data_IF_946271255708
#
_entry.id   IF_946271255708
#
_cell.length_a   1.000
_cell.length_b   1.000
_cell.length_c   1.000
_cell.angle_alpha   90.00
_cell.angle_beta   90.00
_cell.angle_gamma   90.00
#
_symmetry.space_group_name_H-M   'P 1'
#
loop_
_entity.id
_entity.type
_entity.pdbx_description
1 polymer ?
#
# COMPACT_ATOMS: atom_id res chain seq x y z
N UNK A 1 4.71 -27.26 31.41
CA UNK A 1 3.95 -27.06 30.34
C UNK A 1 3.28 -28.27 29.20
N UNK A 2 2.25 -28.47 29.73
CA UNK A 2 1.30 -29.33 28.94
C UNK A 2 0.93 -28.61 27.21
N UNK A 3 1.28 -29.61 26.57
CA UNK A 3 1.22 -29.44 25.06
C UNK A 3 -0.60 -30.06 25.27
N UNK A 4 -1.35 -29.19 24.49
CA UNK A 4 -3.16 -29.51 24.09
C UNK A 4 -3.11 -29.81 22.98
N UNK A 5 -2.90 -31.66 23.27
CA UNK A 5 -3.44 -31.87 21.77
C UNK A 5 -5.01 -31.91 21.40
N UNK A 6 -5.21 -31.04 20.29
CA UNK A 6 -6.42 -31.17 20.27
C UNK A 6 -7.19 -32.16 19.02
N UNK A 7 -8.14 -32.79 19.87
CA UNK A 7 -8.38 -34.62 19.03
C UNK A 7 -9.61 -34.05 18.55
N UNK A 8 -9.27 -34.15 16.35
CA UNK A 8 -10.69 -33.99 16.23
C UNK A 8 -11.06 -35.24 16.05
N UNK A 9 -12.11 -35.58 16.76
CA UNK A 9 -13.49 -36.61 16.72
C UNK A 9 -14.63 -36.69 15.64
N UNK A 10 -14.24 -37.19 14.53
CA UNK A 10 -15.36 -37.98 14.12
C UNK A 10 -16.58 -37.22 14.15
N UNK A 11 -17.41 -36.67 12.35
CA UNK A 11 -18.42 -36.93 12.27
C UNK A 11 -18.15 -37.73 10.62
N UNK A 12 -18.35 -38.59 10.72
CA UNK A 12 -18.95 -40.07 9.84
C UNK A 12 -20.37 -40.21 9.93
N UNK A 13 -21.10 -39.47 9.43
CA UNK A 13 -22.47 -39.57 9.54
C UNK A 13 -22.81 -40.20 8.31
N UNK A 14 -22.85 -41.69 8.26
CA UNK A 14 -23.78 -42.46 7.60
C UNK A 14 -24.96 -41.99 7.16
N UNK A 15 -24.62 -41.70 5.25
CA UNK A 15 -25.88 -41.44 4.69
C UNK A 15 -26.41 -42.70 4.27
N UNK A 16 -27.55 -43.47 4.56
CA UNK A 16 -28.31 -44.83 3.97
C UNK A 16 -28.75 -44.03 3.00
N UNK A 17 -28.56 -44.78 1.93
CA UNK A 17 -29.24 -44.30 0.64
C UNK A 17 -30.85 -44.48 0.57
N UNK A 18 -31.91 -43.88 0.82
CA UNK A 18 -33.10 -43.50 0.74
C UNK A 18 -33.36 -43.21 -0.71
N UNK A 19 -34.15 -44.16 -1.85
CA UNK A 19 -35.02 -43.80 -2.45
C UNK A 19 -34.57 -43.31 -3.78
N UNK A 20 -34.24 -44.16 -5.15
CA UNK A 20 -34.39 -43.80 -6.29
C UNK A 20 -35.68 -43.13 -6.61
N UNK A 21 -36.04 -41.80 -6.82
CA UNK A 21 -36.79 -41.20 -7.73
C UNK A 21 -35.72 -40.40 -8.80
N UNK A 22 -36.48 -40.68 -9.88
CA UNK A 22 -35.51 -40.53 -11.19
C UNK A 22 -36.05 -39.34 -11.39
N UNK A 23 -35.44 -38.09 -11.52
CA UNK A 23 -35.78 -36.70 -11.76
C UNK A 23 -34.91 -36.52 -12.43
N UNK A 24 -35.74 -36.77 -14.39
CA UNK A 24 -34.97 -36.68 -15.44
C UNK A 24 -33.80 -35.49 -15.57
N UNK A 25 -33.07 -36.24 -16.13
CA UNK A 25 -31.50 -35.49 -15.79
C UNK A 25 -31.91 -34.37 -17.43
N UNK A 26 -31.25 -33.27 -17.43
CA UNK A 26 -31.70 -32.12 -18.55
C UNK A 26 -31.00 -32.78 -19.44
N UNK A 27 -31.77 -32.69 -20.87
CA UNK A 27 -31.39 -33.22 -21.62
C UNK A 27 -30.27 -32.16 -22.76
N UNK A 28 -29.34 -33.07 -22.38
CA UNK A 28 -27.97 -32.10 -23.14
C UNK A 28 -26.57 -32.06 -22.39
N UNK A 29 -26.49 -32.61 -21.10
CA UNK A 29 -25.08 -32.50 -20.19
C UNK A 29 -24.86 -34.36 -20.58
N UNK A 30 -23.45 -33.96 -21.44
CA UNK A 30 -22.77 -34.99 -21.74
C UNK A 30 -21.93 -35.46 -20.83
N UNK A 31 -22.28 -36.80 -19.65
CA UNK A 31 -21.33 -37.11 -18.76
C UNK A 31 -20.12 -37.60 -19.25
N UNK A 32 -19.14 -36.90 -18.97
CA UNK A 32 -17.20 -37.86 -19.37
C UNK A 32 -16.97 -38.43 -18.32
N UNK A 33 -16.89 -39.67 -17.97
CA UNK A 33 -16.65 -40.78 -17.13
C UNK A 33 -14.82 -40.11 -17.73
N UNK A 34 -14.18 -39.26 -16.33
CA UNK A 34 -12.60 -39.14 -16.47
C UNK A 34 -12.00 -40.19 -15.52
N UNK A 35 -11.14 -40.95 -15.69
CA UNK A 35 -10.42 -42.07 -14.38
C UNK A 35 -9.71 -40.65 -13.87
N UNK A 36 -9.74 -41.48 -12.62
CA UNK A 36 -9.95 -40.71 -10.74
C UNK A 36 -8.13 -40.37 -11.22
N UNK A 37 -7.42 -40.42 -11.84
CA UNK A 37 -6.27 -40.02 -11.77
C UNK A 37 -6.21 -38.61 -12.78
N UNK A 38 -6.91 -39.27 -13.80
CA UNK A 38 -6.55 -37.73 -14.82
C UNK A 38 -7.56 -36.30 -14.07
N UNK A 39 -8.46 -37.12 -13.23
CA UNK A 39 -9.52 -35.93 -12.06
C UNK A 39 -8.52 -35.37 -11.41
N UNK A 40 -7.77 -36.14 -10.77
CA UNK A 40 -6.92 -35.58 -9.56
C UNK A 40 -5.55 -34.68 -9.98
N UNK A 41 -4.88 -34.99 -11.37
CA UNK A 41 -4.04 -34.12 -11.90
C UNK A 41 -4.77 -32.71 -12.49
N UNK A 42 -5.66 -32.77 -12.80
CA UNK A 42 -6.89 -31.52 -13.61
C UNK A 42 -6.76 -31.09 -12.02
N UNK A 43 -7.40 -31.36 -10.68
CA UNK A 43 -7.10 -30.61 -10.07
C UNK A 43 -6.12 -30.36 -9.67
N UNK A 44 -5.00 -30.85 -8.84
CA UNK A 44 -3.57 -30.23 -9.16
C UNK A 44 -3.27 -29.01 -9.64
N UNK A 45 -3.50 -29.15 -10.89
CA UNK A 45 -3.64 -28.10 -12.07
C UNK A 45 -4.22 -26.87 -12.22
N UNK A 46 -5.24 -27.58 -11.41
CA UNK A 46 -6.26 -26.34 -11.28
C UNK A 46 -6.09 -25.07 -10.33
N UNK A 47 -5.47 -26.14 -8.70
CA UNK A 47 -5.15 -25.54 -7.92
C UNK A 47 -3.65 -24.74 -7.97
N UNK A 48 -2.77 -25.46 -8.44
CA UNK A 48 -1.41 -24.62 -9.03
C UNK A 48 -1.47 -23.38 -9.38
N UNK A 49 -2.70 -23.52 -10.66
CA UNK A 49 -2.63 -22.35 -12.04
C UNK A 49 -4.03 -20.85 -10.62
N UNK A 50 -4.39 -21.53 -10.04
CA UNK A 50 -5.09 -20.53 -9.13
C UNK A 50 -4.28 -19.87 -8.12
N UNK A 51 -3.31 -20.56 -7.65
CA UNK A 51 -2.37 -20.46 -6.56
C UNK A 51 -1.57 -19.54 -6.93
N UNK A 52 -0.55 -19.79 -8.47
CA UNK A 52 -0.01 -18.84 -9.14
C UNK A 52 -0.75 -17.08 -9.41
N UNK A 53 -1.91 -17.20 -9.94
CA UNK A 53 -2.88 -16.30 -10.47
C UNK A 53 -2.91 -15.40 -8.94
N UNK A 54 -3.01 -15.86 -7.80
CA UNK A 54 -3.22 -15.00 -6.37
C UNK A 54 -2.02 -14.45 -6.31
N UNK A 55 -0.81 -14.81 -6.39
CA UNK A 55 0.37 -14.90 -6.35
C UNK A 55 0.60 -13.39 -6.88
N UNK A 56 0.12 -12.94 -8.06
CA UNK A 56 0.85 -12.54 -9.53
C UNK A 56 -0.39 -11.35 -8.27
N UNK A 57 -1.43 -11.27 -8.39
CA UNK A 57 -2.76 -10.55 -8.00
C UNK A 57 -2.04 -9.69 -6.99
N UNK A 58 -1.65 -10.33 -5.92
CA UNK A 58 -1.05 -9.92 -4.34
C UNK A 58 0.07 -9.26 -4.37
N UNK A 59 1.12 -9.59 -5.81
CA UNK A 59 2.07 -8.55 -5.89
C UNK A 59 1.66 -7.93 -6.63
N UNK A 60 0.67 -7.49 -7.43
CA UNK A 60 0.24 -5.91 -8.34
C UNK A 60 -0.03 -5.54 -7.52
N UNK A 61 -1.13 -5.96 -6.42
CA UNK A 61 -1.90 -4.84 -5.20
C UNK A 61 -0.60 -4.82 -4.53
N UNK A 62 0.21 -5.27 -4.07
CA UNK A 62 1.03 -4.59 -3.07
C UNK A 62 2.05 -3.75 -3.94
N UNK A 63 2.43 -3.79 -4.93
CA UNK A 63 2.68 -2.85 -5.63
C UNK A 63 2.09 -1.62 -5.87
N UNK A 64 1.07 -1.94 -6.07
CA UNK A 64 -0.13 -0.40 -6.22
C UNK A 64 -0.45 0.52 -4.53
N UNK A 65 -0.46 -0.23 -4.01
CA UNK A 65 -0.46 0.41 -2.64
C UNK A 65 0.63 0.94 -2.27
N UNK A 66 1.95 0.43 -2.07
CA UNK A 66 3.31 1.25 -2.06
C UNK A 66 3.09 2.59 -2.96
N UNK A 67 2.52 2.18 -4.24
CA UNK A 67 2.88 3.89 -4.93
C UNK A 67 1.61 4.89 -4.73
N UNK A 68 0.62 4.32 -4.02
CA UNK A 68 -0.65 4.83 -3.56
C UNK A 68 -0.17 5.35 -2.15
N UNK A 69 0.90 4.43 -1.72
CA UNK A 69 1.00 5.56 -0.07
C UNK A 69 1.89 6.34 -0.33
N UNK A 70 3.15 6.48 -0.84
CA UNK A 70 4.07 7.27 -1.59
C UNK A 70 3.23 8.42 -2.25
N UNK A 71 2.31 8.59 -2.93
CA UNK A 71 1.82 9.55 -3.71
C UNK A 71 1.16 10.26 -2.34
N UNK A 72 0.21 9.21 -1.78
CA UNK A 72 -0.36 10.34 -0.74
C UNK A 72 0.07 10.75 0.22
N UNK A 73 1.32 10.01 0.93
CA UNK A 73 2.17 10.63 1.31
C UNK A 73 3.01 12.39 1.20
N UNK A 74 3.13 12.12 -0.18
CA UNK A 74 3.64 13.48 -1.03
C UNK A 74 2.76 14.23 -0.87
N UNK A 75 1.74 14.30 -0.92
CA UNK A 75 0.74 15.01 -0.93
C UNK A 75 0.09 15.57 0.51
N UNK A 76 0.73 15.19 1.92
CA UNK A 76 0.43 15.50 3.04
C UNK A 76 1.72 15.92 3.16
N UNK A 77 2.67 16.22 2.24
CA UNK A 77 3.74 16.50 3.34
C UNK A 77 3.82 17.86 3.54
N UNK A 78 3.60 18.69 2.96
CA UNK A 78 3.36 20.42 3.35
C UNK A 78 2.85 20.39 4.58
N UNK A 79 1.28 19.53 4.90
CA UNK A 79 0.45 19.50 6.22
C UNK A 79 1.36 18.77 7.14
N UNK A 80 1.84 18.52 6.76
CA UNK A 80 2.92 17.35 8.08
C UNK A 80 4.21 18.33 8.35
N UNK A 81 4.33 18.57 7.61
CA UNK A 81 5.78 20.35 8.14
C UNK A 81 4.86 21.26 8.50
N UNK A 82 3.87 21.53 8.41
CA UNK A 82 2.78 22.48 8.83
C UNK A 82 2.59 22.28 10.22
N UNK A 83 2.15 20.98 10.55
CA UNK A 83 2.00 20.22 11.98
C UNK A 83 3.28 20.42 13.09
N UNK A 84 4.39 20.37 12.26
CA UNK A 84 5.49 19.93 13.03
C UNK A 84 5.84 21.63 13.51
N UNK A 85 6.13 22.74 12.58
CA UNK A 85 6.19 23.86 13.04
C UNK A 85 4.93 24.77 13.89
N UNK A 86 3.95 24.43 13.53
CA UNK A 86 2.76 25.17 14.59
C UNK A 86 2.10 23.88 15.65
N UNK A 87 2.70 22.66 15.74
CA UNK A 87 1.64 21.87 16.86
C UNK A 87 2.40 22.57 18.68
N UNK A 88 1.27 22.87 19.06
CA UNK A 88 1.44 23.39 20.40
C UNK A 88 2.25 22.17 21.01
N UNK A 89 3.64 23.09 22.18
CA UNK A 89 4.12 22.14 22.49
C UNK A 89 4.37 22.79 23.94
N UNK A 90 3.72 23.71 24.29
CA UNK A 90 4.26 23.71 25.64
C UNK A 90 2.19 24.67 26.33
N UNK A 91 2.51 23.94 27.66
CA UNK A 91 1.27 24.68 28.40
C UNK A 91 0.58 25.91 28.70
N UNK A 92 1.25 26.59 28.42
CA UNK A 92 1.15 28.76 28.48
C UNK A 92 0.54 28.58 27.06
N UNK A 93 0.64 27.96 26.20
CA UNK A 93 -0.07 28.02 24.47
C UNK A 93 -1.50 27.43 24.75
N UNK A 94 -2.12 26.55 25.90
CA UNK A 94 -3.14 26.04 25.93
C UNK A 94 -4.09 26.47 26.80
N UNK A 95 -4.76 27.66 26.59
CA UNK A 95 -5.89 27.98 27.91
C UNK A 95 -7.20 26.87 27.79
N UNK A 96 -6.87 26.02 27.70
CA UNK A 96 -7.64 24.81 28.21
C UNK A 96 -8.89 25.38 29.61
N UNK A 97 -9.85 25.94 29.33
CA UNK A 97 -10.65 26.24 29.98
C UNK A 97 -11.63 24.84 30.43
N UNK A 98 -11.90 24.37 31.67
CA UNK A 98 -12.54 23.61 31.98
C UNK A 98 -11.97 22.07 32.21
N UNK A 99 -10.63 21.71 31.99
CA UNK A 99 -10.05 20.69 31.76
C UNK A 99 -9.14 20.27 33.85
N UNK A 100 -8.90 19.53 33.90
CA UNK A 100 -7.58 19.37 35.32
C UNK A 100 -6.54 19.48 34.90
N UNK A 101 -5.81 19.15 35.41
CA UNK A 101 -3.83 19.51 35.38
C UNK A 101 -3.76 18.05 34.51
N UNK A 102 -4.53 17.08 34.99
CA UNK A 102 -3.66 15.61 34.68
C UNK A 102 -4.39 15.57 33.04
N UNK A 103 -5.75 16.02 32.80
CA UNK A 103 -6.47 16.00 31.30
C UNK A 103 -5.28 16.89 30.66
N UNK A 104 -4.75 18.01 30.77
CA UNK A 104 -3.63 18.75 30.60
C UNK A 104 -2.89 18.23 29.97
N UNK A 105 -2.19 17.73 30.78
CA UNK A 105 -0.88 16.68 30.78
C UNK A 105 -1.18 16.08 29.78
N UNK A 106 -2.16 14.93 29.75
CA UNK A 106 -2.08 13.90 29.02
C UNK A 106 -2.42 14.65 27.47
N UNK A 107 -3.83 15.52 27.29
CA UNK A 107 -3.42 16.35 26.05
C UNK A 107 -1.72 16.73 25.74
N UNK A 108 -1.07 17.14 26.08
CA UNK A 108 0.10 17.78 25.71
C UNK A 108 1.12 16.71 25.15
N UNK A 109 0.91 15.98 26.02
CA UNK A 109 2.06 14.23 25.71
C UNK A 109 1.29 13.89 24.47
N UNK A 110 -0.32 13.83 24.05
CA UNK A 110 -0.55 13.12 22.94
C UNK A 110 -0.08 14.79 21.98
N UNK A 111 -0.25 15.39 21.73
CA UNK A 111 0.97 16.16 20.63
C UNK A 111 1.76 16.38 20.19
N UNK A 112 2.76 15.89 21.59
CA UNK A 112 3.85 16.14 21.43
C UNK A 112 4.22 14.56 20.97
N UNK A 113 3.57 13.83 21.26
CA UNK A 113 3.90 12.18 20.87
C UNK A 113 3.82 12.34 18.95
N UNK A 114 2.43 13.07 18.86
CA UNK A 114 1.85 13.00 17.04
C UNK A 114 3.47 13.98 16.76
N UNK A 115 3.73 15.11 16.84
CA UNK A 115 4.68 15.71 16.31
C UNK A 115 5.88 15.28 16.20
N UNK A 116 6.47 14.26 17.71
CA UNK A 116 7.57 13.55 17.53
C UNK A 116 7.26 12.90 16.31
N UNK A 117 6.90 12.01 16.19
CA UNK A 117 6.09 11.13 15.15
C UNK A 117 6.16 11.38 13.50
N UNK A 118 5.53 12.98 13.37
CA UNK A 118 5.54 13.53 12.13
C UNK A 118 6.75 14.17 11.77
N UNK A 119 7.26 14.09 13.04
CA UNK A 119 8.93 14.81 12.73
C UNK A 119 9.94 13.25 11.84
N UNK A 120 9.98 12.60 12.76
CA UNK A 120 10.61 11.73 11.83
C UNK A 120 10.19 11.09 10.62
N UNK A 121 9.17 10.90 10.32
CA UNK A 121 8.40 10.55 8.99
C UNK A 121 9.24 11.56 7.61
N UNK A 122 8.99 12.75 8.18
CA UNK A 122 9.29 13.81 7.35
C UNK A 122 10.86 14.14 7.32
N UNK A 123 11.51 13.82 8.19
CA UNK A 123 12.77 13.58 8.00
C UNK A 123 13.38 12.46 7.19
N UNK A 124 12.93 11.40 7.43
CA UNK A 124 13.11 9.84 6.44
C UNK A 124 13.13 10.29 4.88
N UNK A 125 11.54 11.06 4.54
CA UNK A 125 10.97 11.42 2.95
C UNK A 125 11.94 12.76 2.57
N UNK A 126 12.47 13.57 3.49
CA UNK A 126 13.97 14.80 3.16
C UNK A 126 14.89 13.73 2.38
N UNK A 127 15.53 12.45 3.77
CA UNK A 127 16.56 11.94 2.95
C UNK A 127 16.29 11.55 1.56
N UNK A 128 15.33 10.59 1.47
CA UNK A 128 14.96 10.24 0.07
C UNK A 128 15.13 10.99 -0.92
N UNK A 129 13.88 12.34 -0.34
CA UNK A 129 13.71 13.83 -1.76
C UNK A 129 15.05 13.82 -2.17
N UNK A 130 16.48 14.41 -1.13
CA UNK A 130 17.32 14.49 -1.40
C UNK A 130 18.23 13.66 -2.12
N UNK A 131 18.19 12.20 -2.07
CA UNK A 131 18.56 11.37 -2.90
C UNK A 131 18.37 11.04 -4.46
N UNK A 132 16.98 11.39 -4.53
CA UNK A 132 16.28 11.49 -5.63
C UNK A 132 17.10 12.99 -6.42
N UNK A 133 17.18 13.85 -5.70
CA UNK A 133 17.78 15.01 -6.47
C UNK A 133 18.99 14.83 -6.52
N UNK A 134 19.56 14.17 -6.16
CA UNK A 134 21.61 13.92 -6.33
C UNK A 134 21.26 13.21 -7.86
N UNK A 135 19.98 11.97 -7.66
CA UNK A 135 20.29 11.36 -9.03
C UNK A 135 20.25 12.29 -9.96
N UNK A 136 19.39 13.00 -9.85
CA UNK A 136 18.51 13.18 -10.97
C UNK A 136 19.52 14.32 -11.80
N UNK A 137 20.48 15.53 -11.02
CA UNK A 137 21.48 16.18 -11.09
C UNK A 137 22.54 15.03 -11.90
N UNK A 138 22.93 14.11 -11.21
CA UNK A 138 24.37 13.56 -11.86
C UNK A 138 23.47 12.53 -12.91
N UNK A 139 22.45 12.47 -13.46
CA UNK A 139 21.86 12.04 -15.18
C UNK A 139 21.41 13.15 -15.57
N UNK A 140 21.76 14.75 -15.58
CA UNK A 140 21.69 15.61 -16.34
C UNK A 140 19.40 15.66 -16.33
N UNK A 141 19.30 15.40 -15.81
CA UNK A 141 17.53 14.87 -15.45
C UNK A 141 16.83 16.26 -14.72
N UNK A 142 17.50 17.39 -14.26
CA UNK A 142 16.54 18.39 -13.14
C UNK A 142 15.34 18.41 -13.46
N UNK A 143 15.36 18.95 -14.97
CA UNK A 143 13.97 18.99 -14.81
C UNK A 143 12.70 18.50 -14.90
N UNK A 144 13.56 17.40 -14.48
CA UNK A 144 11.74 15.92 -13.90
C UNK A 144 11.66 16.12 -12.35
N UNK A 145 12.94 16.38 -12.01
CA UNK A 145 12.80 16.91 -10.27
C UNK A 145 12.36 18.01 -10.21
N UNK A 146 12.76 19.09 -10.56
CA UNK A 146 11.79 20.33 -10.71
C UNK A 146 10.08 20.73 -10.87
N UNK A 147 9.61 19.13 -12.15
CA UNK A 147 8.41 19.04 -12.16
C UNK A 147 7.98 18.29 -10.70
N UNK A 148 8.68 17.63 -10.72
CA UNK A 148 7.89 17.23 -8.83
C UNK A 148 7.97 18.28 -7.86
N UNK A 149 9.11 18.94 -7.73
CA UNK A 149 9.23 20.35 -6.47
C UNK A 149 7.76 20.93 -6.66
N UNK A 150 7.42 21.50 -7.88
CA UNK A 150 6.64 21.90 -8.56
C UNK A 150 5.18 21.62 -8.38
N UNK A 151 5.19 19.87 -8.43
CA UNK A 151 3.40 19.33 -8.17
C UNK A 151 3.09 19.39 -6.38
N UNK A 152 4.04 19.07 -5.89
CA UNK A 152 4.12 18.73 -4.42
C UNK A 152 4.32 19.85 -3.21
N UNK A 153 5.83 20.47 -3.55
CA UNK A 153 6.14 21.60 -3.11
C UNK A 153 5.32 22.67 -3.12
N UNK A 154 4.69 23.30 -4.42
CA UNK A 154 4.54 24.43 -4.81
C UNK A 154 3.26 24.32 -4.88
N UNK A 155 2.62 23.12 -5.06
CA UNK A 155 1.11 22.85 -5.39
C UNK A 155 0.37 22.91 -6.81
N UNK A 156 1.46 23.35 -7.76
CA UNK A 156 0.84 23.14 -9.10
C UNK A 156 0.07 22.18 -9.90
N UNK A 157 -0.36 22.07 -10.83
CA UNK A 157 -1.36 21.33 -12.02
C UNK A 157 -0.74 20.86 -13.00
N UNK A 158 -0.69 19.83 -13.20
CA UNK A 158 0.22 19.14 -14.25
C UNK A 158 0.06 19.92 -15.83
N UNK A 159 -0.80 20.75 -15.99
CA UNK A 159 -1.10 21.62 -17.16
C UNK A 159 -0.24 23.23 -16.78
N UNK A 160 0.21 23.76 -15.79
CA UNK A 160 0.75 24.75 -15.38
C UNK A 160 2.37 24.43 -15.24
N UNK A 161 2.44 22.75 -14.99
CA UNK A 161 3.82 22.35 -14.80
C UNK A 161 4.89 22.58 -16.17
N UNK A 162 3.59 21.93 -17.48
CA UNK A 162 4.03 21.26 -18.58
C UNK A 162 4.21 22.89 -19.36
N UNK A 163 3.25 23.43 -19.06
CA UNK A 163 3.43 25.02 -19.62
C UNK A 163 4.85 25.76 -19.43
N UNK A 164 5.21 25.75 -17.78
CA UNK A 164 6.44 26.79 -17.20
C UNK A 164 7.47 25.85 -17.91
N UNK A 165 7.25 24.68 -18.25
CA UNK A 165 8.92 23.65 -18.20
C UNK A 165 8.88 23.44 -19.83
N UNK A 166 7.94 24.24 -20.56
CA UNK A 166 7.78 24.40 -22.31
C UNK A 166 7.99 22.55 -22.65
N UNK A 167 6.63 21.86 -22.31
CA UNK A 167 6.94 20.70 -22.32
C UNK A 167 5.37 19.70 -22.79
N UNK A 168 5.11 19.02 -23.35
CA UNK A 168 4.10 18.08 -23.52
C UNK A 168 3.44 17.74 -22.35
N UNK A 169 1.73 18.30 -22.61
CA UNK A 169 0.64 18.19 -21.28
C UNK A 169 0.97 16.59 -20.24
N UNK A 170 1.59 15.19 -20.79
CA UNK A 170 1.77 14.47 -20.41
C UNK A 170 2.79 14.15 -19.50
N UNK A 171 4.03 14.70 -19.83
CA UNK A 171 5.14 14.54 -19.71
C UNK A 171 5.43 15.11 -18.30
N UNK A 172 4.95 16.00 -17.30
CA UNK A 172 5.02 15.99 -16.02
C UNK A 172 4.34 14.60 -15.00
N UNK A 173 3.79 14.72 -16.00
CA UNK A 173 2.50 13.25 -15.24
C UNK A 173 3.74 11.95 -14.99
N UNK A 174 4.37 11.57 -15.93
CA UNK A 174 5.19 10.68 -16.51
C UNK A 174 6.53 10.80 -15.88
N UNK A 175 7.21 11.88 -15.27
CA UNK A 175 8.22 12.39 -14.79
C UNK A 175 7.79 11.96 -12.96
N UNK A 176 6.84 12.51 -12.82
CA UNK A 176 6.40 12.59 -11.29
C UNK A 176 6.23 11.18 -11.20
N UNK A 177 5.45 10.22 -11.80
CA UNK A 177 5.17 8.84 -11.17
C UNK A 177 5.90 8.12 -11.81
N UNK A 178 7.47 8.35 -12.57
CA UNK A 178 8.64 7.91 -11.95
C UNK A 178 9.45 7.76 -10.71
N UNK A 179 9.19 9.39 -10.58
CA UNK A 179 9.88 9.46 -9.05
C UNK A 179 9.46 9.29 -8.03
N UNK A 180 7.93 9.02 -8.17
CA UNK A 180 7.23 8.31 -7.11
C UNK A 180 7.40 6.97 -6.56
N UNK A 181 7.41 6.22 -8.12
CA UNK A 181 7.52 5.13 -8.16
C UNK A 181 9.36 4.76 -7.36
N UNK A 182 10.25 5.56 -7.85
CA UNK A 182 11.78 5.33 -7.06
C UNK A 182 11.44 5.99 -5.78
N UNK A 183 10.79 6.54 -5.17
CA UNK A 183 10.67 7.29 -4.05
C UNK A 183 10.33 6.37 -3.41
N UNK A 184 9.01 5.62 -3.88
CA UNK A 184 8.56 4.25 -2.95
C UNK A 184 9.66 3.18 -2.01
N UNK A 185 10.48 2.73 -3.61
CA UNK A 185 11.87 2.00 -2.85
C UNK A 185 12.43 2.53 -2.14
N UNK A 186 13.18 3.78 -1.92
CA UNK A 186 13.59 4.84 -0.97
C UNK A 186 12.86 4.18 -0.03
N UNK A 187 11.66 4.67 0.33
CA UNK A 187 10.70 5.06 1.68
C UNK A 187 10.37 3.41 1.99
N UNK A 188 10.17 2.32 1.27
CA UNK A 188 9.23 1.47 1.55
C UNK A 188 9.89 -0.06 1.43
N UNK A 189 11.66 0.26 0.84
CA UNK A 189 12.64 -0.81 0.41
C UNK A 189 11.96 -1.84 -0.92
N UNK A 190 13.02 -2.17 -1.09
CA UNK A 190 12.54 -3.54 -2.31
C UNK A 190 11.48 -4.83 -1.61
N UNK A 191 10.97 -5.18 -2.99
CA UNK A 191 10.36 -6.69 -2.40
C UNK A 191 10.84 -7.52 -2.63
N UNK A 192 11.29 -8.45 -1.96
CA UNK A 192 11.89 -10.01 -1.62
C UNK A 192 12.12 -10.50 -3.53
N UNK A 193 11.00 -10.88 -3.42
CA UNK A 193 10.74 -11.44 -5.35
C UNK A 193 11.64 -10.66 -6.44
N UNK A 194 12.41 -9.46 -6.23
CA UNK A 194 13.14 -8.93 -7.34
C UNK A 194 14.57 -9.20 -6.83
N UNK A 195 15.00 -10.10 -6.06
CA UNK A 195 16.37 -9.97 -5.67
C UNK A 195 16.87 -11.72 -5.90
N UNK A 196 15.65 -12.86 -6.59
CA UNK A 196 15.91 -13.73 -6.61
C UNK A 196 16.29 -13.72 -8.53
#
# INVERSE_FOLDING_TARGET
MQEKEVEIKGLATEIKPENEETAGAPEGEQWVALPAADFEEMIQKAARAAVAEYKKQEEKDRKQNKYHNTFMLMKCYRDAAFHIENAISDGEQLELAGMTDEQQRTYLESIRSSRFKTLIMTAHIDKAVEEIERRRKAADREVEYKAFEMYFMQGMDYAKIAEELDTGNSTPRRWITAIINELSVLLWGMDEDKIR
#
